data_IF_755399042134
#
_entry.id   IF_755399042134
#
_cell.length_a   1.000
_cell.length_b   1.000
_cell.length_c   1.000
_cell.angle_alpha   90.00
_cell.angle_beta   90.00
_cell.angle_gamma   90.00
#
_symmetry.space_group_name_H-M   'P 1'
#
loop_
_entity.id
_entity.type
_entity.pdbx_description
1 polymer ?
#
# COMPACT_ATOMS: atom_id res chain seq x y z
N UNK A 1 -19.07 -21.69 -22.57
CA UNK A 1 -17.81 -21.73 -22.50
C UNK A 1 -17.18 -22.57 -21.53
N UNK A 2 -16.03 -23.24 -21.17
CA UNK A 2 -15.60 -24.19 -20.29
C UNK A 2 -15.00 -23.49 -19.84
N UNK A 3 -14.71 -23.33 -18.25
CA UNK A 3 -13.70 -22.16 -17.60
C UNK A 3 -12.58 -23.56 -17.33
N UNK A 4 -11.13 -23.50 -17.12
CA UNK A 4 -10.08 -24.05 -16.70
C UNK A 4 -9.30 -23.53 -15.79
N UNK A 5 -9.95 -22.76 -15.03
CA UNK A 5 -9.03 -21.57 -13.70
C UNK A 5 -8.26 -22.72 -13.08
N UNK A 6 -7.71 -21.89 -12.59
CA UNK A 6 -6.65 -22.40 -11.48
C UNK A 6 -7.60 -23.50 -10.49
N UNK A 7 -7.11 -24.49 -10.11
CA UNK A 7 -8.10 -25.28 -8.99
C UNK A 7 -8.31 -24.88 -7.46
N UNK A 8 -7.15 -23.70 -6.89
CA UNK A 8 -7.47 -22.49 -6.03
C UNK A 8 -8.47 -21.40 -6.56
N UNK A 9 -9.05 -21.37 -7.70
CA UNK A 9 -10.14 -19.84 -7.82
C UNK A 9 -11.51 -20.12 -7.83
N UNK A 10 -11.86 -20.50 -7.11
CA UNK A 10 -13.43 -20.14 -6.59
C UNK A 10 -14.11 -19.32 -6.98
N UNK A 11 -14.87 -19.19 -8.16
CA UNK A 11 -15.87 -18.40 -8.59
C UNK A 11 -17.18 -18.34 -7.55
N UNK A 12 -17.01 -17.41 -6.32
CA UNK A 12 -18.98 -17.32 -5.35
C UNK A 12 -19.77 -16.89 -6.30
N UNK A 13 -19.98 -16.16 -7.48
CA UNK A 13 -20.93 -15.18 -8.09
C UNK A 13 -20.88 -15.65 -9.49
N UNK A 14 -21.40 -16.08 -10.51
CA UNK A 14 -21.23 -16.06 -11.89
C UNK A 14 -20.53 -15.16 -12.60
N UNK A 15 -20.93 -13.58 -11.69
CA UNK A 15 -20.42 -12.40 -12.49
C UNK A 15 -18.98 -12.21 -12.35
N UNK A 16 -18.16 -13.55 -11.91
CA UNK A 16 -16.64 -13.50 -11.80
C UNK A 16 -16.10 -13.55 -13.27
N UNK A 17 -17.13 -14.28 -13.69
CA UNK A 17 -16.87 -14.70 -15.29
C UNK A 17 -16.25 -13.46 -16.06
N UNK A 18 -16.69 -12.55 -15.91
CA UNK A 18 -16.46 -11.44 -16.70
C UNK A 18 -15.20 -10.76 -16.37
N UNK A 19 -14.80 -11.17 -15.36
CA UNK A 19 -13.12 -10.33 -14.50
C UNK A 19 -12.30 -10.89 -14.73
N UNK A 20 -12.54 -12.21 -14.95
CA UNK A 20 -11.35 -13.48 -15.27
C UNK A 20 -11.54 -14.02 -16.84
N UNK A 21 -10.65 -14.63 -17.45
CA UNK A 21 -10.28 -15.48 -18.64
C UNK A 21 -10.41 -16.88 -18.07
N UNK A 22 -10.76 -17.74 -18.86
CA UNK A 22 -11.23 -18.70 -18.72
C UNK A 22 -10.09 -19.74 -18.78
N UNK A 23 -8.65 -19.73 -18.51
CA UNK A 23 -7.59 -19.87 -18.26
C UNK A 23 -6.91 -19.41 -17.52
N UNK A 24 -7.33 -18.58 -16.50
CA UNK A 24 -6.66 -17.91 -15.51
C UNK A 24 -5.88 -18.65 -14.56
N UNK A 25 -4.72 -18.34 -14.26
CA UNK A 25 -4.10 -19.29 -13.44
C UNK A 25 -2.74 -18.15 -11.98
N UNK A 26 -3.20 -18.97 -11.15
CA UNK A 26 -2.60 -18.31 -9.89
C UNK A 26 -0.98 -18.36 -10.38
N UNK A 27 -0.23 -17.23 -10.60
CA UNK A 27 1.43 -17.09 -10.01
C UNK A 27 1.77 -16.88 -9.26
N UNK A 28 3.29 -17.75 -8.82
CA UNK A 28 3.57 -17.01 -7.97
C UNK A 28 4.62 -16.22 -8.45
N UNK A 29 4.86 -14.69 -8.65
CA UNK A 29 5.90 -13.81 -8.77
C UNK A 29 6.90 -13.88 -8.08
N UNK A 30 7.11 -13.91 -6.87
CA UNK A 30 8.50 -13.42 -5.64
C UNK A 30 8.46 -13.81 -4.25
N UNK A 31 9.61 -14.54 -4.03
CA UNK A 31 9.58 -14.78 -2.34
C UNK A 31 10.67 -14.29 -1.93
N UNK A 32 10.67 -14.03 -0.48
CA UNK A 32 12.02 -13.25 0.40
C UNK A 32 11.57 -12.07 0.67
N UNK A 33 10.10 -11.94 0.77
CA UNK A 33 9.31 -10.80 1.48
C UNK A 33 9.41 -11.05 3.17
N UNK A 34 9.25 -10.24 3.66
CA UNK A 34 9.19 -9.82 5.23
C UNK A 34 7.47 -10.10 5.47
N UNK A 35 7.14 -8.57 4.59
CA UNK A 35 5.53 -8.38 4.63
C UNK A 35 5.52 -7.95 3.52
N UNK A 36 4.64 -8.45 2.78
CA UNK A 36 4.13 -7.57 1.25
C UNK A 36 2.49 -6.97 1.43
N UNK A 37 2.66 -6.09 1.04
CA UNK A 37 1.13 -5.02 0.96
C UNK A 37 1.45 -4.11 -0.07
N UNK A 38 0.22 -3.58 0.08
CA UNK A 38 -0.19 -2.32 -1.27
C UNK A 38 0.08 -2.85 -2.50
N UNK A 39 -0.45 -3.53 -3.12
CA UNK A 39 0.18 -3.70 -4.42
C UNK A 39 -0.45 -3.04 -5.38
N UNK A 40 0.03 -2.29 -6.24
CA UNK A 40 -0.73 -1.60 -7.26
C UNK A 40 -0.07 -1.97 -8.57
N UNK A 41 -1.17 -1.71 -9.52
CA UNK A 41 -0.90 -1.86 -10.88
C UNK A 41 -0.48 -0.50 -11.68
N UNK A 42 0.65 -0.44 -12.56
CA UNK A 42 0.50 1.10 -13.23
C UNK A 42 0.29 0.16 -14.75
N UNK A 43 -0.56 1.00 -14.80
CA UNK A 43 -1.00 0.38 -16.62
C UNK A 43 0.11 1.25 -17.46
N UNK A 44 0.28 2.20 -17.24
CA UNK A 44 1.39 3.09 -18.17
C UNK A 44 2.85 2.58 -18.31
N UNK A 45 3.00 1.97 -17.68
CA UNK A 45 4.20 1.41 -16.80
C UNK A 45 4.44 0.21 -17.04
N UNK A 46 3.29 -0.45 -17.37
CA UNK A 46 3.20 -1.68 -17.61
C UNK A 46 4.04 -2.35 -16.31
N UNK A 47 3.96 -2.46 -15.11
CA UNK A 47 4.51 -2.89 -13.84
C UNK A 47 3.36 -3.07 -12.57
N UNK A 48 3.72 -4.47 -11.71
CA UNK A 48 3.25 -4.23 -10.73
C UNK A 48 4.58 -3.49 -9.31
N UNK A 49 3.60 -3.06 -8.77
CA UNK A 49 4.13 -2.08 -7.38
C UNK A 49 4.09 -2.88 -6.30
N UNK A 50 4.67 -3.07 -5.15
CA UNK A 50 4.16 -3.68 -4.12
C UNK A 50 5.64 -2.76 -2.62
N UNK A 51 4.43 -2.72 -1.80
CA UNK A 51 5.82 -2.82 -0.32
C UNK A 51 6.39 -3.57 0.47
N UNK A 52 7.31 -3.90 0.72
CA UNK A 52 7.83 -4.56 1.33
C UNK A 52 8.20 -3.91 2.84
N UNK A 53 7.12 -3.78 3.64
CA UNK A 53 7.09 -2.89 4.79
C UNK A 53 8.56 -2.92 5.75
N UNK A 54 8.74 -4.38 6.71
CA UNK A 54 9.76 -4.15 7.27
C UNK A 54 11.24 -3.79 6.52
N UNK A 55 11.02 -4.30 5.55
CA UNK A 55 12.74 -4.16 4.63
C UNK A 55 12.74 -2.55 4.03
N UNK A 56 11.89 -2.14 4.67
CA UNK A 56 12.00 -1.09 3.82
C UNK A 56 11.92 0.09 2.49
N UNK A 57 11.38 -1.22 2.13
CA UNK A 57 11.58 -1.32 0.36
C UNK A 57 10.18 -1.25 -0.32
N UNK A 58 10.24 -1.03 -1.68
CA UNK A 58 8.94 -0.92 -2.92
C UNK A 58 9.63 -1.99 -3.45
N UNK A 59 8.74 -2.89 -3.73
CA UNK A 59 9.69 -3.67 -5.02
C UNK A 59 8.30 -3.12 -6.62
N UNK A 60 9.05 -4.09 -7.56
CA UNK A 60 8.48 -3.74 -8.75
C UNK A 60 8.65 -5.39 -9.44
N UNK A 61 7.86 -5.47 -10.20
CA UNK A 61 7.59 -6.50 -11.30
C UNK A 61 6.90 -6.22 -12.65
N UNK A 62 8.33 -6.06 -13.75
CA UNK A 62 7.98 -5.98 -15.07
C UNK A 62 7.04 -6.86 -15.77
N UNK A 63 5.99 -6.28 -15.89
CA UNK A 63 5.25 -7.54 -17.31
C UNK A 63 5.81 -7.78 -18.61
N UNK A 64 6.92 -7.01 -18.80
CA UNK A 64 7.29 -7.18 -20.20
C UNK A 64 8.44 -8.38 -20.38
N UNK A 65 9.03 -8.35 -19.05
CA UNK A 65 10.12 -9.55 -19.05
C UNK A 65 10.06 -10.47 -17.82
N UNK A 66 8.90 -9.88 -16.85
CA UNK A 66 9.05 -10.49 -15.71
C UNK A 66 10.11 -10.59 -14.51
N UNK A 67 11.25 -9.29 -14.92
CA UNK A 67 12.02 -8.91 -14.02
C UNK A 67 11.41 -8.32 -12.65
N UNK A 68 12.10 -8.72 -11.59
CA UNK A 68 11.86 -7.93 -9.65
C UNK A 68 13.10 -7.13 -9.63
N UNK A 69 13.12 -6.33 -9.17
CA UNK A 69 13.88 -4.99 -9.21
C UNK A 69 13.06 -4.16 -7.65
N UNK A 70 14.05 -3.84 -6.61
CA UNK A 70 13.61 -3.12 -6.08
C UNK A 70 13.39 -1.54 -6.76
N UNK A 71 12.29 -1.17 -6.36
CA UNK A 71 11.58 0.16 -7.19
C UNK A 71 12.49 1.07 -5.93
N UNK A 72 11.88 1.26 -5.13
CA UNK A 72 12.19 2.85 -4.00
C UNK A 72 12.83 1.90 -2.75
N UNK A 73 13.89 2.70 -2.18
CA UNK A 73 14.60 2.16 -1.02
C UNK A 73 15.31 3.33 -0.52
N UNK A 74 15.20 4.01 0.98
CA UNK A 74 14.41 3.72 1.21
C UNK A 74 12.71 4.31 1.12
N UNK A 75 11.65 3.33 1.55
CA UNK A 75 10.34 3.64 1.27
C UNK A 75 9.53 4.62 2.14
N UNK A 76 10.65 4.63 3.73
CA UNK A 76 9.38 5.09 4.96
C UNK A 76 8.50 4.04 5.35
N UNK A 77 9.09 2.79 5.35
CA UNK A 77 8.19 1.29 5.75
C UNK A 77 6.94 2.05 4.91
N UNK A 78 6.45 2.44 3.64
CA UNK A 78 5.31 2.36 2.64
C UNK A 78 4.64 0.79 3.36
N UNK A 79 3.00 0.95 3.29
CA UNK A 79 2.47 0.42 3.11
C UNK A 79 1.34 0.23 2.05
N UNK A 80 0.47 1.08 1.92
CA UNK A 80 -0.73 0.82 0.39
C UNK A 80 -0.19 1.98 -0.98
N UNK A 81 -0.64 1.36 -1.84
CA UNK A 81 0.17 2.29 -2.89
C UNK A 81 -1.17 2.06 -3.64
N UNK A 82 -1.32 3.31 -4.98
CA UNK A 82 -1.96 3.25 -6.06
C UNK A 82 -1.32 4.25 -6.58
N UNK A 83 -1.94 4.29 -8.14
CA UNK A 83 -1.80 4.99 -9.03
C UNK A 83 -3.37 6.03 -9.59
N UNK A 84 -3.06 7.45 -9.27
CA UNK A 84 -4.08 8.35 -9.62
C UNK A 84 -4.16 8.46 -10.95
N UNK A 85 -5.17 9.13 -11.70
CA UNK A 85 -5.82 9.41 -13.01
C UNK A 85 -4.52 9.72 -14.25
N UNK A 86 -3.84 10.54 -13.18
CA UNK A 86 -2.51 11.30 -14.11
C UNK A 86 -1.58 9.78 -14.00
N UNK A 87 -1.49 8.97 -13.42
CA UNK A 87 -0.17 8.14 -13.37
C UNK A 87 0.93 8.24 -12.39
N UNK A 88 0.78 8.91 -11.70
CA UNK A 88 1.16 9.59 -10.31
C UNK A 88 1.05 8.39 -9.23
N UNK A 89 2.39 7.95 -8.42
CA UNK A 89 1.95 6.80 -7.25
C UNK A 89 1.35 7.80 -6.30
N UNK A 90 0.79 7.11 -5.48
CA UNK A 90 0.46 7.42 -3.73
C UNK A 90 0.78 6.47 -2.90
N UNK A 91 1.05 7.08 -2.17
CA UNK A 91 1.87 6.19 -1.63
C UNK A 91 1.37 6.30 0.42
N UNK A 92 1.60 5.25 1.03
CA UNK A 92 0.84 5.51 2.45
C UNK A 92 2.54 5.31 3.21
N UNK A 93 3.07 6.15 3.88
CA UNK A 93 3.71 6.04 5.02
C UNK A 93 4.12 5.80 6.38
N UNK A 94 4.42 4.98 7.11
CA UNK A 94 4.07 5.06 7.97
C UNK A 94 5.38 5.12 9.41
N UNK A 95 6.54 5.29 8.55
CA UNK A 95 7.59 5.92 9.55
C UNK A 95 7.37 7.15 9.31
N UNK A 96 6.83 7.65 8.28
CA UNK A 96 6.97 9.41 8.10
C UNK A 96 5.62 9.97 9.00
N UNK A 97 4.56 8.84 8.66
CA UNK A 97 3.31 9.23 9.11
C UNK A 97 2.35 10.19 8.17
N UNK A 98 2.66 9.62 6.88
CA UNK A 98 1.80 10.64 5.84
C UNK A 98 1.41 10.11 4.75
N UNK A 99 0.46 10.33 3.94
CA UNK A 99 0.00 10.22 2.47
C UNK A 99 1.18 11.12 1.43
N UNK A 100 2.02 10.46 0.54
CA UNK A 100 2.48 11.00 -0.45
C UNK A 100 1.91 10.60 -1.80
N UNK A 101 2.25 11.45 -2.97
CA UNK A 101 2.38 11.49 -4.34
C UNK A 101 3.50 11.44 -4.60
N UNK A 102 3.76 10.85 -5.42
CA UNK A 102 5.33 10.71 -6.18
C UNK A 102 5.03 11.97 -8.08
N UNK A 103 5.82 12.81 -7.89
CA UNK A 103 5.18 13.37 -8.91
C UNK A 103 6.57 13.02 -10.58
N UNK A 104 6.03 12.83 -11.32
CA UNK A 104 6.73 12.25 -12.70
C UNK A 104 8.24 12.97 -12.54
N UNK A 105 8.86 13.76 -12.43
CA UNK A 105 10.17 14.29 -11.76
C UNK A 105 10.92 13.80 -10.71
N UNK A 106 10.54 12.67 -10.07
CA UNK A 106 10.48 12.29 -8.68
C UNK A 106 10.69 12.72 -7.65
N UNK A 107 10.10 13.85 -7.45
CA UNK A 107 9.79 14.52 -6.33
C UNK A 107 8.51 13.83 -5.37
N UNK A 108 8.44 13.75 -4.27
CA UNK A 108 7.30 13.92 -3.53
C UNK A 108 6.35 15.17 -2.97
N UNK A 109 5.07 15.25 -3.39
CA UNK A 109 4.52 15.91 -2.73
C UNK A 109 3.81 15.61 -1.44
N UNK A 110 3.75 15.91 -0.53
CA UNK A 110 2.83 15.70 1.27
C UNK A 110 1.39 15.85 0.66
N UNK A 111 0.85 15.06 0.94
CA UNK A 111 -0.81 15.14 0.83
C UNK A 111 -1.28 15.70 1.78
N UNK A 112 -1.18 14.50 2.55
CA UNK A 112 -1.82 14.55 4.50
C UNK A 112 -0.36 14.52 5.18
N UNK A 113 -0.01 15.19 6.41
CA UNK A 113 0.37 14.11 7.22
C UNK A 113 0.28 14.97 9.11
N UNK A 114 -1.04 15.42 8.77
CA UNK A 114 -1.73 15.96 10.02
C UNK A 114 -3.43 16.16 9.96
N UNK A 115 -3.86 15.46 11.21
CA UNK A 115 -5.12 16.08 11.22
C UNK A 115 -5.50 17.40 12.37
N UNK A 116 -6.06 18.02 11.95
CA UNK A 116 -6.46 19.32 13.43
C UNK A 116 -5.25 19.46 14.37
N UNK A 117 -4.19 19.61 13.59
CA UNK A 117 -2.81 19.95 13.96
C UNK A 117 -1.90 18.97 14.72
N UNK A 118 -2.37 17.74 14.58
CA UNK A 118 -2.27 16.46 15.11
C UNK A 118 -1.32 15.37 14.06
N UNK A 119 -0.06 14.63 14.24
CA UNK A 119 0.24 13.58 13.09
C UNK A 119 -0.92 12.34 13.02
N UNK A 120 -0.95 12.24 12.00
CA UNK A 120 -1.68 11.20 11.70
C UNK A 120 -1.06 9.88 12.54
N UNK A 121 -2.21 8.61 12.37
CA UNK A 121 -1.56 7.10 13.12
C UNK A 121 -0.33 6.50 12.11
N UNK A 122 -0.96 6.35 11.16
CA UNK A 122 -0.03 5.58 10.11
C UNK A 122 -1.10 4.88 8.72
N UNK A 123 -1.39 6.09 8.51
CA UNK A 123 -1.97 5.73 6.58
C UNK A 123 -1.74 4.63 6.42
N UNK A 124 -2.60 3.71 6.41
CA UNK A 124 -2.40 2.56 5.77
C UNK A 124 -2.82 1.82 4.10
N UNK A 125 -3.73 2.38 3.92
CA UNK A 125 -4.17 1.76 2.36
C UNK A 125 -4.87 3.65 1.41
N UNK A 126 -4.54 3.45 0.80
CA UNK A 126 -5.08 5.11 -0.11
C UNK A 126 -5.84 4.45 -1.52
N UNK A 127 -6.62 5.48 -1.97
CA UNK A 127 -7.31 5.48 -3.39
C UNK A 127 -7.56 6.52 -3.89
N UNK A 128 -7.38 6.53 -5.34
CA UNK A 128 -8.16 7.91 -5.85
C UNK A 128 -9.26 8.01 -6.28
N UNK A 129 -10.06 8.91 -6.25
CA UNK A 129 -11.53 9.16 -6.40
C UNK A 129 -11.73 9.88 -7.96
N UNK A 130 -12.33 10.08 -8.54
CA UNK A 130 -12.64 10.44 -10.05
C UNK A 130 -12.84 11.96 -10.11
N UNK A 131 -13.52 12.64 -8.34
CA UNK A 131 -13.42 13.96 -8.51
C UNK A 131 -12.49 14.68 -7.97
N UNK A 132 -10.92 13.73 -8.15
CA UNK A 132 -9.45 14.78 -7.79
C UNK A 132 -9.33 14.71 -6.43
N UNK A 133 -10.06 13.88 -5.33
CA UNK A 133 -10.06 13.55 -4.20
C UNK A 133 -9.03 12.40 -3.63
N UNK A 134 -8.44 11.93 -2.99
CA UNK A 134 -7.70 11.10 -1.91
C UNK A 134 -8.47 10.70 -0.93
N UNK A 135 -8.64 9.31 -0.91
CA UNK A 135 -9.15 8.54 0.43
C UNK A 135 -8.16 7.65 1.18
N UNK A 136 -7.80 7.83 2.13
CA UNK A 136 -6.94 6.92 2.80
C UNK A 136 -7.41 6.44 4.07
N UNK A 137 -7.20 4.83 4.76
CA UNK A 137 -6.99 4.75 6.42
C UNK A 137 -6.17 4.93 6.90
N UNK A 138 -6.38 5.67 8.29
CA UNK A 138 -5.03 5.88 9.12
C UNK A 138 -5.37 4.89 10.57
N UNK A 139 -4.91 3.97 10.47
CA UNK A 139 -5.36 2.86 11.77
C UNK A 139 -3.92 3.35 13.09
N UNK A 140 -4.25 2.56 13.66
CA UNK A 140 -3.08 3.15 14.69
C UNK A 140 -1.78 2.10 15.19
N UNK A 141 -1.83 1.43 14.08
CA UNK A 141 -0.89 0.17 14.23
C UNK A 141 0.39 0.15 13.58
N UNK A 142 0.66 1.41 12.68
CA UNK A 142 1.94 1.35 12.15
C UNK A 142 3.24 1.91 12.89
N UNK A 143 3.18 1.67 14.12
CA UNK A 143 4.61 2.14 15.11
C UNK A 143 4.75 0.91 15.90
N UNK A 144 4.34 -0.22 14.95
CA UNK A 144 5.33 -1.33 15.98
C UNK A 144 6.44 -1.96 15.43
N UNK A 145 6.84 -2.57 16.22
CA UNK A 145 8.81 -2.90 15.90
C UNK A 145 9.00 -3.01 14.86
N UNK A 146 8.07 -4.36 14.04
CA UNK A 146 8.18 -5.05 12.62
C UNK A 146 8.19 -4.12 11.44
N UNK A 147 7.69 -2.58 11.53
CA UNK A 147 7.62 -1.98 10.56
C UNK A 147 8.97 -0.68 10.62
N UNK A 148 9.86 -0.79 11.24
CA UNK A 148 11.16 0.07 10.96
C UNK A 148 11.06 0.86 12.70
N UNK A 149 11.08 1.88 12.60
CA UNK A 149 11.40 2.66 13.64
C UNK A 149 10.14 2.82 14.81
N UNK A 150 10.78 2.56 16.42
CA UNK A 150 9.43 2.67 16.84
C UNK A 150 8.87 3.68 16.80
N UNK A 151 7.85 3.85 17.59
CA UNK A 151 7.05 5.27 17.90
C UNK A 151 7.65 6.32 18.58
N UNK A 152 7.79 7.37 18.14
CA UNK A 152 8.50 8.32 19.40
C UNK A 152 8.85 7.89 20.81
N UNK A 153 10.24 8.15 20.75
CA UNK A 153 10.74 7.27 22.35
C UNK A 153 9.69 8.16 23.31
N UNK A 154 9.72 7.02 24.38
CA UNK A 154 8.76 7.22 25.18
C UNK A 154 6.95 6.90 24.96
N UNK A 155 6.33 6.92 23.40
CA UNK A 155 5.25 6.65 23.72
C UNK A 155 4.47 5.24 23.48
N UNK A 156 3.31 5.47 23.85
CA UNK A 156 2.72 3.58 23.62
C UNK A 156 2.94 2.80 22.85
N UNK A 157 3.19 1.68 22.13
CA UNK A 157 3.93 1.24 21.17
C UNK A 157 1.60 0.87 20.70
N UNK A 158 1.86 1.28 19.58
CA UNK A 158 0.37 0.85 18.88
C UNK A 158 0.01 -0.71 19.04
N UNK A 159 0.43 -1.56 20.19
CA UNK A 159 -0.09 -2.94 19.91
C UNK A 159 -1.37 -3.21 20.14
N UNK A 160 -2.16 -4.01 19.37
CA UNK A 160 -3.26 -4.84 19.54
C UNK A 160 -4.58 -3.84 19.23
N UNK A 161 -4.20 -2.56 18.37
CA UNK A 161 -5.10 -1.79 17.88
C UNK A 161 -6.03 -0.51 19.06
N UNK A 162 -5.25 -0.45 19.64
CA UNK A 162 -5.78 0.72 21.01
C UNK A 162 -5.15 1.98 19.93
N UNK A 163 -5.67 2.79 20.35
CA UNK A 163 -5.60 4.12 19.86
C UNK A 163 -4.61 4.67 20.49
N UNK A 164 -3.62 5.18 19.65
CA UNK A 164 -2.60 6.26 20.35
C UNK A 164 -3.07 7.57 20.95
N UNK A 165 -2.53 7.54 21.99
CA UNK A 165 -3.56 9.11 22.79
C UNK A 165 -2.31 10.13 22.07
N UNK A 166 -0.98 10.01 21.73
CA UNK A 166 -0.23 10.97 21.53
C UNK A 166 -0.94 11.66 20.16
N UNK A 167 -1.86 10.88 19.40
CA UNK A 167 -1.56 11.54 17.42
C UNK A 167 -3.42 12.25 17.86
N UNK A 168 -3.74 11.53 19.47
CA UNK A 168 -5.13 12.59 19.23
C UNK A 168 -6.57 11.90 18.60
N UNK A 169 -6.42 10.58 17.91
CA UNK A 169 -7.68 9.89 17.12
C UNK A 169 -8.95 9.92 18.34
N UNK A 170 -9.90 10.16 18.40
CA UNK A 170 -11.08 10.03 18.67
C UNK A 170 -11.01 8.31 18.92
N UNK A 171 -11.49 7.99 20.47
CA UNK A 171 -11.68 6.93 20.93
C UNK A 171 -13.26 6.64 20.27
N UNK A 172 -13.34 5.20 19.77
CA UNK A 172 -13.90 4.22 19.27
C UNK A 172 -14.21 4.49 17.94
N UNK A 173 -12.51 4.02 17.32
CA UNK A 173 -13.08 3.01 15.80
C UNK A 173 -12.80 1.87 15.86
#
# INVERSE_FOLDING_TARGET
>A
TTYFWDPDIIAVDPSFNDLAQPNTAIKRLHTGLLWAEGPAWSAQGRYLLWSDIPNNRQMRWSEDDGHISVFRKPSNNSNGNTFDFQGRQLSCEHLTRRVVRYEHDGTATVLADNFGGKKLNSPNDVVAHPDGSYWFTDPPYGGQLYEGEPDVAGGPSNSGGKLNPRIGQPAGF
#
